data_IF_666932016265
#
_entry.id   IF_666932016265
#
_cell.length_a   1.000
_cell.length_b   1.000
_cell.length_c   1.000
_cell.angle_alpha   90.00
_cell.angle_beta   90.00
_cell.angle_gamma   90.00
#
_symmetry.space_group_name_H-M   'P 1'
#
loop_
_entity.id
_entity.type
_entity.pdbx_description
1 polymer ?
#
# COMPACT_ATOMS: atom_id res chain seq x y z
N UNK A 1 -105.00 -4.90 -68.99
CA UNK A 1 -105.65 -5.21 -67.89
C UNK A 1 -105.67 -5.90 -67.08
N UNK A 2 -105.97 -7.34 -66.66
CA UNK A 2 -105.77 -8.22 -66.27
C UNK A 2 -104.04 -8.61 -66.04
N UNK A 3 -103.47 -8.93 -67.30
CA UNK A 3 -101.94 -9.12 -67.12
C UNK A 3 -101.50 -8.07 -66.32
N UNK A 4 -101.23 -6.90 -66.45
CA UNK A 4 -100.68 -5.65 -66.21
C UNK A 4 -100.92 -5.65 -64.75
N UNK A 5 -102.06 -5.83 -64.01
CA UNK A 5 -102.65 -5.74 -63.29
C UNK A 5 -101.61 -7.06 -62.24
N UNK A 6 -101.54 -8.24 -62.73
CA UNK A 6 -101.06 -9.44 -62.43
C UNK A 6 -99.81 -9.11 -62.20
N UNK A 7 -99.10 -8.36 -63.44
CA UNK A 7 -97.27 -8.26 -63.41
C UNK A 7 -96.94 -6.75 -61.99
N UNK A 8 -97.67 -6.16 -61.57
CA UNK A 8 -97.71 -5.03 -61.05
C UNK A 8 -97.54 -5.88 -59.12
N UNK A 9 -99.10 -6.51 -59.37
CA UNK A 9 -98.84 -7.18 -57.99
C UNK A 9 -97.47 -8.56 -57.93
N UNK A 10 -96.82 -8.74 -59.11
CA UNK A 10 -95.77 -9.74 -58.71
C UNK A 10 -94.81 -8.97 -58.11
N UNK A 11 -94.33 -7.46 -59.15
CA UNK A 11 -93.73 -6.42 -58.70
C UNK A 11 -93.65 -5.92 -57.34
N UNK A 12 -95.09 -5.90 -57.12
CA UNK A 12 -95.18 -5.18 -55.68
C UNK A 12 -94.40 -6.18 -54.52
N UNK A 13 -95.06 -7.54 -55.01
CA UNK A 13 -94.53 -8.40 -53.79
C UNK A 13 -92.95 -8.39 -53.92
N UNK A 14 -92.36 -8.42 -54.85
CA UNK A 14 -91.19 -8.37 -55.31
C UNK A 14 -90.04 -7.28 -54.41
N UNK A 15 -91.13 -5.70 -54.48
CA UNK A 15 -90.63 -4.83 -53.52
C UNK A 15 -90.37 -5.28 -51.99
N UNK A 16 -91.86 -5.57 -52.18
CA UNK A 16 -91.79 -5.90 -50.25
C UNK A 16 -90.91 -6.71 -49.85
N UNK A 17 -90.54 -7.62 -50.54
CA UNK A 17 -89.76 -9.23 -49.98
C UNK A 17 -88.20 -8.61 -50.58
N UNK A 18 -87.71 -7.33 -50.87
CA UNK A 18 -87.06 -6.82 -50.92
C UNK A 18 -86.65 -5.72 -49.73
N UNK A 19 -87.81 -4.94 -49.74
CA UNK A 19 -88.03 -4.13 -48.15
C UNK A 19 -87.59 -4.44 -46.93
N UNK A 20 -88.02 -5.86 -47.27
CA UNK A 20 -87.53 -6.53 -45.64
C UNK A 20 -86.40 -7.12 -45.33
N UNK A 21 -86.08 -7.64 -46.44
CA UNK A 21 -84.59 -7.97 -46.56
C UNK A 21 -83.87 -6.82 -46.15
N UNK A 22 -83.89 -5.91 -46.59
CA UNK A 22 -83.19 -4.43 -46.69
C UNK A 22 -83.32 -4.12 -44.61
N UNK A 23 -84.48 -4.32 -44.31
CA UNK A 23 -84.64 -4.23 -43.05
C UNK A 23 -83.78 -5.06 -42.05
N UNK A 24 -84.37 -6.47 -42.43
CA UNK A 24 -83.09 -7.30 -41.93
C UNK A 24 -81.31 -7.12 -41.48
N UNK A 25 -81.15 -6.47 -43.08
CA UNK A 25 -79.68 -6.09 -43.49
C UNK A 25 -79.44 -5.25 -41.85
N UNK A 26 -80.32 -3.71 -42.31
CA UNK A 26 -80.39 -2.91 -41.30
C UNK A 26 -80.44 -3.08 -40.12
N UNK A 27 -81.25 -3.60 -39.73
CA UNK A 27 -81.06 -4.47 -38.27
C UNK A 27 -79.97 -5.06 -37.94
N UNK A 28 -79.43 -5.95 -38.76
CA UNK A 28 -78.10 -6.46 -38.76
C UNK A 28 -76.62 -5.70 -38.14
N UNK A 29 -76.90 -4.70 -39.34
CA UNK A 29 -75.60 -3.63 -39.24
C UNK A 29 -75.91 -2.64 -38.14
N UNK A 30 -76.79 -2.10 -37.81
CA UNK A 30 -76.76 -1.40 -36.57
C UNK A 30 -76.36 -2.45 -35.50
N UNK A 31 -76.87 -3.43 -35.16
CA UNK A 31 -76.24 -4.06 -33.86
C UNK A 31 -74.72 -4.44 -34.04
N UNK A 32 -73.91 -5.00 -35.54
CA UNK A 32 -72.64 -4.97 -35.85
C UNK A 32 -72.47 -3.17 -35.20
N UNK A 33 -72.66 -2.33 -35.60
CA UNK A 33 -72.11 -0.86 -34.86
C UNK A 33 -72.03 -0.90 -33.43
N UNK A 34 -73.01 -1.07 -32.94
CA UNK A 34 -73.29 -0.89 -31.16
C UNK A 34 -72.01 -1.85 -30.91
N UNK A 35 -72.23 -2.88 -31.34
CA UNK A 35 -70.95 -4.30 -30.71
C UNK A 35 -69.56 -3.48 -31.01
N UNK A 36 -69.56 -3.26 -32.14
CA UNK A 36 -67.85 -2.43 -32.52
C UNK A 36 -67.63 -0.88 -31.67
N UNK A 37 -68.76 -0.34 -31.37
CA UNK A 37 -68.61 1.13 -30.47
C UNK A 37 -68.08 0.28 -28.76
N UNK A 38 -69.21 -0.62 -28.51
CA UNK A 38 -68.83 -1.27 -27.13
C UNK A 38 -67.41 -1.89 -27.38
N UNK A 39 -67.21 -2.40 -28.15
CA UNK A 39 -65.87 -2.69 -28.24
C UNK A 39 -64.46 -1.94 -28.15
N UNK A 40 -64.75 -0.93 -28.91
CA UNK A 40 -64.02 -0.27 -28.90
C UNK A 40 -63.79 0.87 -27.54
N UNK A 41 -64.61 1.03 -27.31
CA UNK A 41 -64.90 1.75 -25.66
C UNK A 41 -64.03 0.69 -24.69
N UNK A 42 -64.17 -0.36 -24.35
CA UNK A 42 -63.46 -1.58 -23.91
C UNK A 42 -62.40 -1.20 -24.12
N UNK A 43 -61.59 -1.39 -24.89
CA UNK A 43 -60.57 -0.92 -25.61
C UNK A 43 -59.87 -0.27 -25.33
N UNK A 44 -60.57 1.02 -25.96
CA UNK A 44 -59.70 2.36 -25.16
C UNK A 44 -59.98 2.59 -23.65
N UNK A 45 -60.54 2.41 -22.69
CA UNK A 45 -60.33 1.83 -21.27
C UNK A 45 -59.70 0.97 -20.80
N UNK A 46 -59.58 -0.32 -21.46
CA UNK A 46 -58.02 -1.03 -20.82
C UNK A 46 -56.57 -0.54 -21.19
N UNK A 47 -56.87 -0.03 -22.19
CA UNK A 47 -55.72 0.78 -22.78
C UNK A 47 -55.77 1.92 -21.84
N UNK A 48 -55.84 2.69 -21.55
CA UNK A 48 -55.44 4.38 -20.75
C UNK A 48 -55.39 3.49 -19.23
N UNK A 49 -55.58 2.24 -18.67
CA UNK A 49 -55.49 1.61 -17.66
C UNK A 49 -54.17 1.05 -17.35
N UNK A 50 -53.75 0.58 -18.47
CA UNK A 50 -52.25 -0.05 -18.98
C UNK A 50 -51.41 0.68 -18.95
N UNK A 51 -51.48 1.99 -20.07
CA UNK A 51 -50.82 3.56 -19.52
C UNK A 51 -50.65 4.06 -18.37
N UNK A 52 -51.50 4.18 -17.55
CA UNK A 52 -51.66 4.77 -16.31
C UNK A 52 -50.71 2.93 -15.63
N UNK A 53 -51.25 2.25 -15.86
CA UNK A 53 -50.08 1.46 -14.72
C UNK A 53 -48.40 1.28 -14.99
N UNK A 54 -48.26 1.58 -16.26
CA UNK A 54 -46.66 1.83 -16.79
C UNK A 54 -46.28 3.08 -16.64
N UNK A 55 -47.40 4.31 -16.31
CA UNK A 55 -46.79 5.55 -16.17
C UNK A 55 -45.61 5.63 -14.64
N UNK A 56 -47.22 4.59 -13.94
CA UNK A 56 -46.79 4.60 -12.20
C UNK A 56 -45.48 4.07 -12.31
N UNK A 57 -45.22 2.29 -12.33
CA UNK A 57 -43.57 1.59 -12.55
C UNK A 57 -42.57 2.52 -13.20
N UNK A 58 -42.89 3.46 -14.25
CA UNK A 58 -41.50 4.41 -14.63
C UNK A 58 -41.02 5.28 -13.90
N UNK A 59 -42.63 6.38 -12.86
CA UNK A 59 -41.74 6.43 -11.92
C UNK A 59 -41.60 6.29 -10.36
N UNK A 60 -41.83 5.38 -9.94
CA UNK A 60 -41.52 4.61 -9.01
C UNK A 60 -39.88 3.87 -9.69
N UNK A 61 -39.18 3.49 -10.68
CA UNK A 61 -38.18 3.16 -11.23
C UNK A 61 -37.56 4.44 -11.11
N UNK A 62 -37.92 5.34 -11.46
CA UNK A 62 -37.24 7.09 -12.06
C UNK A 62 -36.60 7.24 -10.14
N UNK A 63 -37.31 7.35 -9.36
CA UNK A 63 -37.44 7.39 -7.72
C UNK A 63 -36.59 6.51 -7.29
N UNK A 64 -36.25 5.15 -7.46
CA UNK A 64 -35.44 4.53 -7.11
C UNK A 64 -33.97 4.42 -7.65
N UNK A 65 -34.15 4.60 -9.35
CA UNK A 65 -32.59 5.21 -9.66
C UNK A 65 -31.74 6.35 -8.83
N UNK A 66 -32.98 7.40 -8.80
CA UNK A 66 -32.00 8.46 -8.26
C UNK A 66 -31.98 8.38 -6.53
N UNK A 67 -32.44 7.31 -5.90
CA UNK A 67 -31.87 6.98 -4.27
C UNK A 67 -30.65 6.03 -4.83
N UNK A 68 -30.50 5.40 -5.69
CA UNK A 68 -29.62 4.55 -6.13
C UNK A 68 -28.01 5.38 -6.03
N UNK A 69 -28.44 6.41 -7.07
CA UNK A 69 -27.37 6.86 -7.54
C UNK A 69 -26.66 7.85 -6.20
N UNK A 70 -27.35 8.35 -5.23
CA UNK A 70 -26.99 8.84 -3.87
C UNK A 70 -26.42 7.90 -3.14
N UNK A 71 -26.81 6.82 -2.63
CA UNK A 71 -26.33 6.02 -2.44
C UNK A 71 -24.90 5.49 -2.60
N UNK A 72 -24.65 5.26 -3.59
CA UNK A 72 -23.35 4.98 -4.55
C UNK A 72 -22.72 6.21 -4.57
N UNK A 73 -22.94 7.62 -4.14
CA UNK A 73 -21.99 8.45 -4.39
C UNK A 73 -21.86 8.52 -3.09
N UNK A 74 -22.43 8.48 -2.27
CA UNK A 74 -22.12 8.75 -0.55
C UNK A 74 -21.07 7.36 -0.64
N UNK A 75 -21.23 5.97 -0.51
CA UNK A 75 -20.56 5.01 -0.74
C UNK A 75 -19.24 5.50 -0.77
N UNK A 76 -18.61 6.09 -2.42
CA UNK A 76 -17.95 6.20 -2.95
C UNK A 76 -16.90 7.40 -2.19
N UNK A 77 -17.70 8.08 -1.95
CA UNK A 77 -16.93 9.45 -0.78
C UNK A 77 -16.21 8.39 0.10
N UNK A 78 -17.28 7.54 0.81
CA UNK A 78 -16.43 6.72 2.28
C UNK A 78 -15.62 6.27 1.68
N UNK A 79 -15.46 5.55 0.74
CA UNK A 79 -14.26 4.67 0.50
C UNK A 79 -13.08 5.19 -0.08
N UNK A 80 -13.11 6.31 -0.54
CA UNK A 80 -12.17 7.61 -0.78
C UNK A 80 -11.49 7.63 0.67
N UNK A 81 -12.39 8.23 1.37
CA UNK A 81 -12.06 8.86 2.87
C UNK A 81 -11.02 7.74 3.73
N UNK A 82 -11.64 6.38 3.47
CA UNK A 82 -11.10 5.24 4.49
C UNK A 82 -10.09 4.75 3.72
N UNK A 83 -9.60 5.12 2.42
CA UNK A 83 -8.35 4.72 1.63
C UNK A 83 -7.28 5.57 1.59
N UNK A 84 -7.41 6.93 2.37
CA UNK A 84 -6.72 7.94 2.03
C UNK A 84 -6.09 8.13 3.86
N UNK A 85 -7.09 7.10 4.61
CA UNK A 85 -6.53 7.15 6.47
C UNK A 85 -5.63 6.13 6.12
N UNK A 86 -6.07 5.05 5.30
CA UNK A 86 -4.76 3.52 5.28
C UNK A 86 -3.64 4.19 5.13
N UNK A 87 -3.68 4.58 3.79
CA UNK A 87 -2.61 5.06 3.42
C UNK A 87 -1.51 6.00 4.61
N UNK A 88 -2.05 6.84 4.91
CA UNK A 88 -1.98 7.60 6.30
C UNK A 88 -1.35 6.73 7.44
N UNK A 89 -2.13 5.58 7.98
CA UNK A 89 -1.58 4.59 8.59
C UNK A 89 -0.70 4.05 8.27
N UNK A 90 -0.25 3.78 7.06
CA UNK A 90 0.78 3.00 6.55
C UNK A 90 1.97 3.69 6.98
N UNK A 91 1.47 5.10 6.15
CA UNK A 91 2.96 5.95 6.98
C UNK A 91 3.48 6.22 7.71
N UNK A 92 2.73 6.00 8.84
CA UNK A 92 2.72 6.04 10.35
C UNK A 92 3.35 4.59 10.59
N UNK A 93 3.45 3.15 10.20
CA UNK A 93 3.66 2.49 10.34
C UNK A 93 4.90 2.09 10.20
N UNK A 94 5.20 2.58 8.74
CA UNK A 94 6.82 2.69 8.43
C UNK A 94 7.64 3.62 9.38
N UNK A 95 7.40 4.62 9.31
CA UNK A 95 8.00 5.73 10.65
C UNK A 95 8.11 5.04 11.60
N UNK A 96 7.46 4.01 12.55
CA UNK A 96 7.33 3.51 13.53
C UNK A 96 8.34 2.17 13.27
N UNK A 97 8.38 1.82 12.16
CA UNK A 97 9.42 0.35 11.99
C UNK A 97 10.43 0.91 12.24
N UNK A 98 11.08 2.15 11.01
CA UNK A 98 12.17 2.61 11.15
C UNK A 98 12.89 3.11 12.74
N UNK A 99 12.01 3.63 13.46
CA UNK A 99 12.30 3.92 14.47
C UNK A 99 12.67 2.71 15.39
N UNK A 100 11.95 1.75 15.22
CA UNK A 100 11.83 0.25 16.21
C UNK A 100 13.53 -0.18 15.98
N UNK A 101 13.42 -0.77 14.31
CA UNK A 101 15.06 -1.27 14.02
C UNK A 101 16.08 -0.10 14.30
N UNK A 102 15.48 1.00 14.59
CA UNK A 102 17.08 1.67 15.68
C UNK A 102 17.19 1.20 16.69
N UNK A 103 16.10 0.96 17.55
CA UNK A 103 15.93 0.72 19.19
C UNK A 103 16.73 -1.13 19.01
N UNK A 104 16.09 -1.58 18.05
CA UNK A 104 16.82 -3.05 18.24
C UNK A 104 18.61 -3.05 18.32
N UNK A 105 18.75 -2.60 17.02
CA UNK A 105 20.08 -2.27 16.60
C UNK A 105 20.60 -2.16 18.26
N UNK A 106 20.84 -0.83 18.78
CA UNK A 106 20.79 -0.33 19.94
C UNK A 106 21.07 -1.26 21.44
N UNK A 107 19.67 -2.24 21.16
CA UNK A 107 19.52 -2.96 22.36
C UNK A 107 20.59 -4.06 22.29
N UNK A 108 21.23 -4.85 21.10
CA UNK A 108 22.10 -5.37 20.83
C UNK A 108 23.17 -5.50 21.06
N UNK A 109 23.61 -4.03 20.89
CA UNK A 109 25.35 -3.35 21.05
C UNK A 109 25.57 -3.00 22.47
N UNK A 110 24.14 -2.49 23.25
CA UNK A 110 24.05 -2.25 24.22
C UNK A 110 24.26 -3.81 24.98
N UNK A 111 23.84 -4.59 25.19
CA UNK A 111 23.75 -5.96 25.88
C UNK A 111 25.51 -6.21 25.33
N UNK A 112 25.75 -6.38 24.23
CA UNK A 112 27.25 -6.84 23.95
C UNK A 112 28.13 -5.76 24.59
N UNK A 113 28.02 -4.62 25.15
CA UNK A 113 28.85 -3.66 26.04
C UNK A 113 29.09 -4.11 27.23
N UNK A 114 27.35 -4.67 27.68
CA UNK A 114 27.16 -5.20 29.18
C UNK A 114 27.88 -6.29 29.37
N UNK A 115 28.15 -7.14 28.05
CA UNK A 115 29.12 -8.24 28.46
C UNK A 115 30.31 -8.23 28.62
N UNK A 116 31.06 -6.92 28.24
CA UNK A 116 32.27 -7.01 28.34
C UNK A 116 32.88 -7.11 29.94
N UNK A 117 34.08 -7.11 30.23
CA UNK A 117 34.72 -6.88 31.40
C UNK A 117 34.63 -6.04 31.69
N UNK A 118 34.92 -5.95 33.14
CA UNK A 118 34.89 -4.99 34.07
C UNK A 118 36.23 -4.04 33.70
N UNK A 119 37.09 -4.47 33.54
CA UNK A 119 38.50 -3.62 33.18
C UNK A 119 38.11 -3.12 31.81
N UNK A 120 37.49 -3.87 30.85
CA UNK A 120 37.42 -2.98 29.76
C UNK A 120 36.32 -2.04 29.31
N UNK A 121 35.47 -2.49 30.38
CA UNK A 121 33.97 -1.25 30.57
C UNK A 121 34.87 -0.04 31.11
N UNK A 122 35.61 0.05 31.90
CA UNK A 122 35.43 1.23 33.11
C UNK A 122 36.77 1.70 31.77
N UNK A 123 37.56 0.65 31.18
CA UNK A 123 38.22 1.87 30.20
C UNK A 123 37.68 2.28 29.28
N UNK A 124 36.84 2.37 28.37
CA UNK A 124 35.94 2.05 27.80
C UNK A 124 34.64 3.52 28.24
N UNK A 125 34.61 3.87 29.75
CA UNK A 125 33.85 4.68 30.26
C UNK A 125 34.07 6.19 30.15
N UNK A 126 35.46 6.45 29.45
CA UNK A 126 35.74 8.15 29.50
C UNK A 126 35.33 8.45 27.97
N UNK A 127 34.53 7.03 26.89
CA UNK A 127 34.13 7.43 25.67
C UNK A 127 32.71 7.33 25.74
N UNK A 128 32.08 6.31 26.52
CA UNK A 128 30.85 5.71 26.66
C UNK A 128 29.88 6.29 28.05
N UNK A 129 29.12 6.61 28.54
CA UNK A 129 28.42 6.60 29.53
C UNK A 129 26.96 5.68 29.75
N UNK A 130 27.35 4.82 30.12
CA UNK A 130 25.98 3.90 30.67
C UNK A 130 25.03 3.63 31.82
N UNK A 131 24.80 5.11 32.25
CA UNK A 131 24.11 5.46 32.86
C UNK A 131 22.49 5.16 32.81
N UNK A 132 22.44 4.70 31.55
CA UNK A 132 21.08 4.30 30.57
C UNK A 132 21.32 4.37 29.23
N UNK A 133 20.19 2.98 28.70
CA UNK A 133 20.21 2.92 27.05
C UNK A 133 20.24 4.41 26.74
N UNK A 134 18.98 5.83 26.88
CA UNK A 134 19.53 6.77 26.08
C UNK A 134 21.28 7.21 26.23
N UNK A 135 21.54 7.77 27.50
CA UNK A 135 22.91 8.27 27.53
C UNK A 135 24.09 7.81 26.91
N UNK A 136 24.06 5.63 26.50
CA UNK A 136 24.31 5.14 26.03
C UNK A 136 24.02 5.54 24.46
N UNK A 137 23.05 5.97 24.22
CA UNK A 137 22.93 5.82 22.59
C UNK A 137 23.44 7.22 22.13
N UNK A 138 23.79 8.65 22.91
CA UNK A 138 24.28 9.82 22.68
C UNK A 138 25.35 9.63 23.45
N UNK A 139 25.97 8.29 23.59
CA UNK A 139 27.31 8.37 23.69
C UNK A 139 28.30 8.33 21.99
N UNK A 140 29.12 8.98 21.66
CA UNK A 140 29.98 9.19 20.79
C UNK A 140 29.18 10.19 19.98
N UNK A 141 28.41 10.79 20.23
CA UNK A 141 27.42 12.37 19.37
C UNK A 141 28.26 13.23 18.99
N UNK A 142 29.92 13.25 19.36
CA UNK A 142 30.75 14.53 18.98
C UNK A 142 31.72 13.83 17.88
N UNK A 143 32.05 14.13 16.64
CA UNK A 143 33.43 13.74 15.87
C UNK A 143 34.82 13.13 16.61
N UNK A 144 34.93 14.43 17.33
CA UNK A 144 36.23 14.61 18.14
C UNK A 144 36.71 13.29 18.90
N UNK A 145 34.99 12.35 19.33
CA UNK A 145 35.32 11.25 20.04
C UNK A 145 35.47 10.21 19.47
N UNK A 146 34.93 10.06 18.10
CA UNK A 146 35.08 9.29 17.32
C UNK A 146 36.19 8.52 17.08
N UNK A 147 37.28 9.15 16.44
CA UNK A 147 38.41 8.72 16.88
C UNK A 147 39.66 8.25 17.99
N UNK A 148 38.88 9.05 18.93
CA UNK A 148 39.34 8.63 20.24
C UNK A 148 39.10 7.23 20.35
N UNK A 149 37.54 6.61 20.30
CA UNK A 149 37.08 5.50 20.78
C UNK A 149 37.83 4.30 19.65
N UNK A 150 37.74 5.14 18.10
CA UNK A 150 38.26 3.75 17.42
C UNK A 150 40.03 3.53 18.19
N UNK A 151 40.94 4.66 18.29
CA UNK A 151 42.25 4.57 19.28
C UNK A 151 41.93 3.26 20.09
N UNK A 152 41.13 3.24 21.25
CA UNK A 152 40.94 2.84 22.06
C UNK A 152 40.38 1.39 21.90
N UNK A 153 39.20 0.92 20.81
CA UNK A 153 39.30 -0.26 20.09
C UNK A 153 40.18 -0.55 19.59
N UNK A 154 41.25 -0.24 18.91
CA UNK A 154 42.72 -0.74 18.28
C UNK A 154 43.49 -1.59 19.39
N UNK A 155 43.52 -0.46 20.59
CA UNK A 155 44.37 -1.15 21.27
C UNK A 155 43.40 -2.56 21.95
N UNK A 156 42.31 -2.57 22.37
CA UNK A 156 42.00 -4.01 22.63
C UNK A 156 41.69 -5.17 22.46
N UNK A 157 41.26 -4.64 21.15
CA UNK A 157 40.84 -5.89 19.61
C UNK A 157 42.26 -6.63 19.49
N UNK A 158 43.76 -5.81 19.90
CA UNK A 158 45.14 -6.45 19.53
C UNK A 158 45.07 -6.82 20.92
N UNK A 159 44.99 -6.92 21.99
CA UNK A 159 45.63 -7.55 23.39
C UNK A 159 44.52 -8.49 23.81
N UNK A 160 43.22 -9.03 23.23
CA UNK A 160 42.39 -10.45 23.21
C UNK A 160 41.55 -9.99 21.68
N UNK A 161 41.47 -11.54 21.38
CA UNK A 161 40.78 -11.46 19.98
C UNK A 161 39.03 -11.85 21.07
N UNK A 162 38.82 -12.46 22.51
CA UNK A 162 38.00 -13.12 22.54
C UNK A 162 36.77 -11.55 22.56
N UNK A 163 36.80 -10.31 22.84
CA UNK A 163 35.68 -9.46 23.18
C UNK A 163 36.09 -8.49 21.47
N UNK A 164 36.96 -8.84 20.88
CA UNK A 164 37.13 -8.24 19.20
C UNK A 164 35.68 -7.98 18.74
N UNK A 165 34.78 -9.33 18.80
CA UNK A 165 33.60 -8.94 17.73
C UNK A 165 32.90 -7.77 18.29
N UNK A 166 32.90 -7.60 19.60
CA UNK A 166 31.86 -7.11 20.60
C UNK A 166 32.38 -5.41 20.55
N UNK A 167 33.37 -5.20 20.43
CA UNK A 167 34.17 -4.26 20.63
C UNK A 167 34.46 -3.34 19.27
N UNK A 168 34.17 -4.29 17.63
CA UNK A 168 34.63 -3.98 16.87
C UNK A 168 32.75 -3.32 16.35
N UNK A 169 31.80 -3.92 16.80
CA UNK A 169 30.33 -3.80 16.72
C UNK A 169 29.95 -2.64 17.47
N UNK A 170 30.36 -2.19 18.84
CA UNK A 170 30.40 -0.81 19.51
C UNK A 170 31.03 0.68 19.10
N UNK A 171 31.96 -0.43 18.13
CA UNK A 171 32.32 1.46 17.16
C UNK A 171 31.90 1.53 15.99
N UNK A 172 31.66 0.07 15.13
CA UNK A 172 30.76 0.78 13.87
C UNK A 172 29.46 1.41 14.70
N UNK A 173 28.47 0.77 15.32
CA UNK A 173 27.35 1.82 16.00
C UNK A 173 27.54 3.19 15.68
N UNK A 174 28.43 3.32 17.03
CA UNK A 174 28.84 4.71 17.51
C UNK A 174 29.51 5.40 15.46
N UNK A 175 29.74 5.13 14.94
CA UNK A 175 30.39 5.55 13.81
C UNK A 175 29.48 5.92 13.16
N UNK A 176 28.47 5.04 12.16
CA UNK A 176 27.20 5.00 11.50
C UNK A 176 26.19 5.85 12.34
N UNK A 177 26.43 6.23 13.91
CA UNK A 177 24.84 6.81 14.53
C UNK A 177 25.62 8.58 14.24
N UNK A 178 26.76 8.74 14.29
CA UNK A 178 27.62 10.25 14.29
C UNK A 178 27.12 10.51 12.60
N UNK A 179 27.53 9.28 11.65
CA UNK A 179 27.18 10.04 10.23
C UNK A 179 25.79 10.23 9.77
N UNK A 180 25.00 9.48 10.75
CA UNK A 180 23.35 9.70 10.50
C UNK A 180 23.20 11.04 10.89
N UNK A 181 23.65 11.56 11.93
CA UNK A 181 23.52 12.96 12.66
C UNK A 181 23.98 14.32 11.48
N UNK A 182 25.03 13.84 10.47
CA UNK A 182 25.13 15.00 9.36
C UNK A 182 24.19 15.39 8.44
N UNK A 183 24.21 16.66 8.22
CA UNK A 183 22.90 16.47 6.48
C UNK A 183 23.81 15.70 5.92
N UNK A 184 25.09 15.62 5.75
CA UNK A 184 25.74 14.87 4.45
C UNK A 184 26.67 13.86 5.45
N UNK A 185 26.78 12.89 4.96
CA UNK A 185 27.86 11.78 5.21
C UNK A 185 29.12 12.40 4.65
N UNK A 186 29.76 12.39 6.26
CA UNK A 186 31.55 12.88 5.52
C UNK A 186 32.37 11.92 5.83
N UNK A 187 32.31 10.53 6.32
CA UNK A 187 33.19 9.55 6.11
C UNK A 187 32.56 8.38 5.55
N UNK A 188 33.44 7.06 5.36
CA UNK A 188 33.13 5.89 5.44
C UNK A 188 33.66 4.62 5.58
N UNK A 189 33.35 3.44 5.91
CA UNK A 189 33.77 2.65 6.93
C UNK A 189 34.37 1.72 5.58
N UNK A 190 35.42 1.18 6.28
CA UNK A 190 36.15 0.80 5.82
C UNK A 190 36.39 -0.82 6.14
N UNK A 191 35.79 -2.25 5.57
CA UNK A 191 35.50 -3.55 5.88
C UNK A 191 35.98 -4.31 5.03
N UNK A 192 37.27 -4.36 4.93
CA UNK A 192 37.88 -5.53 4.34
C UNK A 192 37.28 -6.84 4.78
N UNK A 193 36.79 -7.69 2.88
CA UNK A 193 36.38 -9.09 2.64
C UNK A 193 37.26 -9.96 3.37
N UNK A 194 36.46 -11.13 3.51
CA UNK A 194 37.69 -12.30 4.12
C UNK A 194 37.91 -12.57 2.55
N UNK A 195 39.32 -13.46 2.41
CA UNK A 195 39.41 -14.14 1.16
C UNK A 195 40.43 -12.88 0.27
N UNK A 196 40.24 -11.40 0.26
CA UNK A 196 41.04 -10.54 -0.18
C UNK A 196 42.22 -10.42 0.11
N UNK A 197 43.45 -9.84 -0.80
CA UNK A 197 44.78 -9.75 -0.97
C UNK A 197 44.90 -8.34 0.67
N UNK A 198 45.82 -9.05 1.31
CA UNK A 198 45.97 -7.65 2.21
C UNK A 198 46.75 -6.49 1.03
N UNK A 199 46.39 -5.10 1.86
CA UNK A 199 46.54 -4.28 1.01
C UNK A 199 47.28 -2.98 2.73
N UNK A 200 48.23 -2.70 2.41
CA UNK A 200 49.05 -2.03 3.09
C UNK A 200 48.40 -0.55 3.44
N UNK A 201 48.24 0.22 2.59
CA UNK A 201 47.08 1.50 1.74
C UNK A 201 46.20 1.48 3.12
N UNK A 202 45.15 0.51 3.08
CA UNK A 202 43.91 0.62 3.92
C UNK A 202 44.21 -0.56 4.89
N UNK A 203 44.88 -1.32 5.08
CA UNK A 203 45.35 -1.99 6.64
C UNK A 203 46.21 -1.97 7.29
N UNK A 204 46.32 -2.81 8.30
CA UNK A 204 46.91 -2.75 9.12
C UNK A 204 47.07 -4.53 9.96
N UNK A 205 47.97 -5.26 9.94
CA UNK A 205 47.69 -6.83 10.06
C UNK A 205 47.73 -6.48 11.97
N UNK A 206 46.99 -7.34 12.34
CA UNK A 206 47.12 -8.00 13.70
C UNK A 206 47.98 -8.51 14.49
N UNK A 207 48.29 -7.83 15.55
CA UNK A 207 49.66 -8.77 16.21
C UNK A 207 49.32 -10.22 16.57
N UNK A 208 48.16 -10.02 16.38
CA UNK A 208 47.89 -11.42 17.02
C UNK A 208 47.86 -12.49 15.78
N UNK A 209 48.00 -12.01 14.21
CA UNK A 209 47.80 -12.92 13.26
C UNK A 209 48.89 -14.16 12.82
N UNK A 210 48.42 -14.99 12.39
CA UNK A 210 49.15 -16.52 12.18
C UNK A 210 50.36 -16.34 11.08
N UNK A 211 49.74 -15.05 9.97
CA UNK A 211 50.65 -14.84 9.02
C UNK A 211 51.20 -13.23 8.75
N UNK A 212 51.58 -12.72 7.97
CA UNK A 212 52.29 -11.25 8.09
C UNK A 212 52.30 -11.12 6.11
N UNK A 213 52.09 -12.20 5.21
CA UNK A 213 51.79 -11.79 4.19
C UNK A 213 50.34 -13.04 3.74
N UNK A 214 49.20 -12.50 2.64
CA UNK A 214 48.41 -13.26 2.43
C UNK A 214 47.01 -12.58 2.32
N UNK A 215 46.05 -13.58 1.91
CA UNK A 215 44.56 -13.35 2.21
C UNK A 215 44.54 -12.78 3.49
N UNK A 216 43.06 -11.50 3.69
CA UNK A 216 42.02 -11.58 5.10
C UNK A 216 41.69 -13.00 5.11
N UNK A 217 41.78 -13.49 6.48
CA UNK A 217 40.69 -14.22 7.31
C UNK A 217 39.66 -13.92 7.97
N UNK A 218 39.93 -11.98 8.82
CA UNK A 218 38.60 -11.61 9.14
C UNK A 218 39.28 -10.17 9.83
N UNK A 219 38.29 -9.16 9.39
CA UNK A 219 38.74 -7.49 10.45
C UNK A 219 37.85 -8.05 11.48
N UNK A 220 39.49 -7.65 12.43
CA UNK A 220 39.29 -7.36 13.68
C UNK A 220 38.54 -5.98 14.18
N UNK A 221 38.60 -4.72 13.56
CA UNK A 221 38.42 -3.56 13.85
C UNK A 221 38.33 -2.86 12.00
N UNK A 222 37.07 -1.90 11.81
CA UNK A 222 37.04 -1.09 10.65
C UNK A 222 37.79 -0.28 10.67
N UNK A 223 38.43 0.09 9.41
CA UNK A 223 38.69 1.33 9.03
C UNK A 223 37.90 2.12 8.88
N UNK A 224 38.66 3.67 8.63
CA UNK A 224 37.22 5.00 7.62
C UNK A 224 38.65 5.83 6.89
N UNK A 225 37.88 5.95 5.76
CA UNK A 225 38.23 7.31 5.22
C UNK A 225 37.04 8.26 5.13
N UNK A 226 37.87 9.51 4.78
CA UNK A 226 36.70 10.62 3.90
C UNK A 226 36.35 10.09 2.99
N UNK A 227 35.01 10.87 2.58
CA UNK A 227 34.53 10.08 1.61
C UNK A 227 35.06 11.08 -0.22
N UNK A 228 35.82 10.09 -0.96
CA UNK A 228 36.21 10.04 -2.27
C UNK A 228 37.90 10.78 -1.92
N UNK A 229 38.33 10.74 -0.34
CA UNK A 229 39.46 11.32 0.20
C UNK A 229 40.62 10.40 0.75
N UNK A 230 41.12 10.65 1.98
CA UNK A 230 42.11 10.23 2.52
C UNK A 230 41.77 9.25 3.41
N UNK A 231 42.73 7.81 3.59
CA UNK A 231 42.35 7.35 4.51
C UNK A 231 42.78 7.73 6.09
N UNK A 232 41.88 7.78 7.05
CA UNK A 232 42.07 8.24 8.44
C UNK A 232 42.19 7.32 9.53
N UNK A 233 41.74 6.19 9.01
CA UNK A 233 42.06 5.15 10.33
C UNK A 233 42.28 3.45 9.27
N UNK A 234 43.31 3.08 9.28
CA UNK A 234 43.65 1.28 8.13
C UNK A 234 43.01 0.71 9.21
N UNK A 235 41.96 -0.20 8.31
CA UNK A 235 41.21 -1.55 9.63
C UNK A 235 42.40 -2.22 9.59
N UNK A 236 41.69 -3.06 10.84
CA UNK A 236 42.92 -3.68 11.62
C UNK A 236 42.38 -5.66 11.16
N UNK A 237 42.90 -6.28 10.53
CA UNK A 237 42.89 -7.25 10.19
C UNK A 237 43.58 -8.69 10.66
N UNK A 238 43.27 -9.79 11.02
CA UNK A 238 43.86 -10.98 10.25
C UNK A 238 44.21 -11.58 9.32
N UNK A 239 44.86 -12.31 8.96
CA UNK A 239 45.55 -12.93 7.83
C UNK A 239 45.58 -14.82 8.07
N UNK A 240 45.22 -15.54 6.66
CA UNK A 240 45.09 -16.74 6.58
C UNK A 240 46.71 -17.27 6.95
N UNK A 241 46.86 -18.50 7.89
CA UNK A 241 48.14 -18.72 7.40
C UNK A 241 48.34 -20.09 7.08
#
# INVERSE_FOLDING_TARGET
>A
MKEEIQNLQKECAGLNAQLNRNEEKISGLKNKLEQSENDKKNLSDTLKEEIQKRDNQLNESKALIKSTEKVLAESEKEKKLLSNEIEGLKHEIEGLREKYDCMEELEEVFLHYKSLPENIKKSMSAYICEDSRLTFAMSGARDSKIERLWDFCRLEVQKDLQYSKAISEIFSFFFIKIDSFLEKPRYELIIPSNGVMFNEGTMVISNNSPARVGVISSTLLPGYSVIDGNIVKKAIVLLKG
#
